data_IF_666319216023
#
_entry.id   IF_666319216023
#
_cell.length_a   1.000
_cell.length_b   1.000
_cell.length_c   1.000
_cell.angle_alpha   90.00
_cell.angle_beta   90.00
_cell.angle_gamma   90.00
#
_symmetry.space_group_name_H-M   'P 1'
#
loop_
_entity.id
_entity.type
_entity.pdbx_description
1 polymer ?
#
# COMPACT_ATOMS: atom_id res chain seq x y z
N UNK A 1 -0.64 -74.11 -19.38
CA UNK A 1 -0.24 -73.64 -18.28
C UNK A 1 1.11 -71.99 -18.78
N UNK A 2 0.50 -71.41 -19.34
CA UNK A 2 1.75 -70.19 -19.92
C UNK A 2 3.05 -70.21 -18.76
N UNK A 3 4.34 -70.51 -18.81
CA UNK A 3 5.27 -70.65 -18.21
C UNK A 3 5.36 -69.38 -18.40
N UNK A 4 5.45 -68.47 -18.04
CA UNK A 4 5.81 -67.11 -18.11
C UNK A 4 7.24 -66.74 -17.71
N UNK A 5 8.40 -66.66 -18.42
CA UNK A 5 9.76 -66.86 -18.54
C UNK A 5 10.17 -65.72 -17.52
N UNK A 6 11.22 -65.86 -16.26
CA UNK A 6 11.21 -65.47 -15.25
C UNK A 6 11.91 -63.94 -15.77
N UNK A 7 12.78 -63.92 -16.41
CA UNK A 7 13.06 -63.09 -17.66
C UNK A 7 12.31 -61.83 -17.96
N UNK A 8 11.10 -62.37 -18.54
CA UNK A 8 10.29 -61.46 -19.01
C UNK A 8 9.56 -60.54 -18.14
N UNK A 9 9.21 -61.35 -17.24
CA UNK A 9 8.48 -60.98 -15.93
C UNK A 9 9.63 -59.76 -16.03
N UNK A 10 10.39 -59.67 -15.15
CA UNK A 10 11.60 -58.52 -14.61
C UNK A 10 11.61 -57.43 -15.65
N UNK A 11 11.43 -57.39 -16.94
CA UNK A 11 11.39 -56.83 -18.24
C UNK A 11 10.39 -55.49 -17.76
N UNK A 12 9.37 -56.59 -18.15
CA UNK A 12 7.64 -55.76 -18.10
C UNK A 12 7.44 -54.91 -16.93
N UNK A 13 7.73 -55.15 -15.85
CA UNK A 13 8.05 -54.39 -14.44
C UNK A 13 8.94 -53.48 -14.80
N UNK A 14 10.30 -53.28 -15.29
CA UNK A 14 10.99 -52.43 -15.46
C UNK A 14 10.67 -51.15 -16.27
N UNK A 15 10.14 -51.82 -17.69
CA UNK A 15 9.40 -50.99 -18.88
C UNK A 15 7.91 -50.04 -17.52
N UNK A 16 7.29 -50.90 -16.61
CA UNK A 16 5.92 -49.75 -16.05
C UNK A 16 6.41 -49.38 -15.21
N UNK A 17 7.47 -49.54 -15.01
CA UNK A 17 7.92 -48.54 -13.19
C UNK A 17 8.52 -47.29 -14.17
N UNK A 18 9.44 -47.34 -15.24
CA UNK A 18 9.89 -45.82 -16.06
C UNK A 18 8.52 -45.59 -16.75
N UNK A 19 7.64 -45.82 -17.53
CA UNK A 19 6.59 -45.26 -18.03
C UNK A 19 5.93 -44.46 -16.65
N UNK A 20 5.45 -45.05 -15.45
CA UNK A 20 4.89 -44.33 -14.35
C UNK A 20 6.08 -43.62 -13.59
N UNK A 21 7.22 -43.69 -13.80
CA UNK A 21 7.98 -42.14 -13.07
C UNK A 21 8.30 -41.04 -14.38
N UNK A 22 8.06 -41.62 -15.75
CA UNK A 22 8.20 -40.35 -16.31
C UNK A 22 6.58 -39.53 -16.17
N UNK A 23 5.79 -40.80 -16.52
CA UNK A 23 4.24 -40.03 -16.61
C UNK A 23 4.01 -39.15 -15.11
N UNK A 24 4.52 -39.62 -13.88
CA UNK A 24 4.10 -38.66 -13.05
C UNK A 24 5.20 -37.63 -12.28
N UNK A 25 6.41 -37.73 -13.24
CA UNK A 25 7.27 -36.53 -13.62
C UNK A 25 6.24 -35.32 -14.57
N UNK A 26 5.84 -35.88 -15.74
CA UNK A 26 5.44 -35.22 -16.28
C UNK A 26 3.60 -34.64 -16.04
N UNK A 27 3.28 -35.31 -14.99
CA UNK A 27 1.96 -34.76 -14.31
C UNK A 27 2.24 -33.93 -13.41
N UNK A 28 3.37 -34.28 -12.59
CA UNK A 28 4.04 -33.38 -11.73
C UNK A 28 5.10 -32.15 -12.02
N UNK A 29 4.85 -31.68 -12.97
CA UNK A 29 5.65 -30.90 -13.76
C UNK A 29 5.88 -29.39 -12.64
N UNK A 30 6.98 -29.35 -11.97
CA UNK A 30 7.01 -28.08 -11.37
C UNK A 30 6.63 -26.97 -11.92
N UNK A 31 5.94 -26.10 -11.71
CA UNK A 31 5.65 -25.03 -12.76
C UNK A 31 6.58 -23.97 -13.24
N UNK A 32 6.74 -23.66 -14.21
CA UNK A 32 8.32 -23.25 -14.66
C UNK A 32 8.57 -21.78 -13.71
N UNK A 33 9.32 -21.01 -14.08
CA UNK A 33 9.88 -20.01 -13.86
C UNK A 33 9.42 -18.97 -13.20
N UNK A 34 8.37 -18.89 -13.82
CA UNK A 34 6.85 -17.67 -13.43
C UNK A 34 6.16 -18.25 -12.63
N UNK A 35 6.12 -19.21 -11.51
CA UNK A 35 5.95 -19.74 -10.36
C UNK A 35 6.72 -19.37 -9.42
N UNK A 36 8.24 -19.73 -9.63
CA UNK A 36 9.16 -18.64 -8.68
C UNK A 36 8.96 -17.85 -8.59
N UNK A 37 8.99 -16.65 -9.52
CA UNK A 37 8.60 -15.16 -9.74
C UNK A 37 7.47 -15.32 -8.93
N UNK A 38 6.29 -15.52 -8.96
CA UNK A 38 5.24 -15.37 -8.53
C UNK A 38 5.44 -16.02 -6.53
N UNK A 39 6.05 -16.49 -6.52
CA UNK A 39 6.59 -17.09 -4.94
C UNK A 39 7.55 -16.07 -4.53
N UNK A 40 8.44 -15.48 -5.06
CA UNK A 40 9.21 -14.17 -4.50
C UNK A 40 8.62 -13.28 -4.44
N UNK A 41 7.70 -12.78 -5.24
CA UNK A 41 6.56 -11.55 -5.67
C UNK A 41 6.12 -11.41 -4.38
N UNK A 42 5.18 -12.83 -4.18
CA UNK A 42 4.24 -12.77 -3.08
C UNK A 42 5.06 -12.67 -1.33
N UNK A 43 5.83 -13.46 -1.53
CA UNK A 43 6.72 -12.81 0.00
C UNK A 43 7.30 -11.75 0.02
N UNK A 44 7.77 -10.85 -1.09
CA UNK A 44 8.53 -9.61 -0.94
C UNK A 44 7.14 -8.68 -1.20
N UNK A 45 5.80 -8.99 -1.42
CA UNK A 45 4.98 -7.69 -1.23
C UNK A 45 4.69 -8.03 0.03
N UNK A 46 4.46 -9.16 0.58
CA UNK A 46 4.10 -9.47 2.31
C UNK A 46 5.54 -8.54 3.10
N UNK A 47 6.16 -8.51 3.02
CA UNK A 47 7.71 -7.69 3.81
C UNK A 47 7.42 -6.41 3.49
N UNK A 48 7.07 -5.65 2.25
CA UNK A 48 6.77 -4.62 2.49
C UNK A 48 5.79 -4.02 2.91
N UNK A 49 4.75 -5.22 2.71
CA UNK A 49 3.52 -4.47 3.48
C UNK A 49 3.11 -4.64 4.67
N UNK A 50 4.46 -4.43 5.76
CA UNK A 50 4.46 -4.65 7.05
C UNK A 50 4.06 -3.20 7.84
N UNK A 51 4.61 -2.56 8.29
CA UNK A 51 4.34 -1.09 9.01
C UNK A 51 3.77 -0.05 7.77
N UNK A 52 2.63 0.79 7.79
CA UNK A 52 2.38 1.42 6.59
C UNK A 52 2.22 3.12 7.08
N UNK A 53 2.59 3.61 6.25
CA UNK A 53 2.73 5.03 6.92
C UNK A 53 1.78 6.03 5.56
N UNK A 54 0.23 6.38 5.75
CA UNK A 54 -0.32 6.99 4.96
C UNK A 54 -0.31 8.33 5.51
N UNK A 55 0.33 9.01 4.26
CA UNK A 55 0.65 10.48 4.53
C UNK A 55 -0.37 11.29 4.03
N UNK A 56 -0.80 12.60 4.53
CA UNK A 56 -1.59 13.51 4.75
C UNK A 56 -1.08 15.10 4.81
N UNK A 57 -1.43 16.02 3.76
CA UNK A 57 -1.20 17.63 4.50
C UNK A 57 -2.35 18.06 3.65
N UNK A 58 -2.29 19.33 3.86
CA UNK A 58 -3.30 20.23 2.76
C UNK A 58 -3.02 19.94 1.47
N UNK A 59 -1.97 19.78 0.54
CA UNK A 59 -1.84 19.72 -0.70
C UNK A 59 -1.77 17.56 -1.27
N UNK A 60 -1.74 17.14 -0.06
CA UNK A 60 -1.69 15.65 -0.38
C UNK A 60 -3.05 14.84 -0.01
N UNK A 61 -3.87 14.50 -0.54
CA UNK A 61 -4.93 14.23 -0.26
C UNK A 61 -4.90 12.59 -0.43
N UNK A 62 -5.16 11.76 0.37
CA UNK A 62 -5.20 10.25 0.65
C UNK A 62 -5.92 9.19 0.99
N UNK A 63 -7.23 9.85 0.95
CA UNK A 63 -8.60 9.14 1.46
C UNK A 63 -8.37 7.78 0.46
N UNK A 64 -8.39 7.64 -0.35
CA UNK A 64 -8.69 6.65 -1.29
C UNK A 64 -7.47 6.05 -0.96
N UNK A 65 -6.23 6.26 -0.98
CA UNK A 65 -5.22 5.38 -0.82
C UNK A 65 -4.83 5.05 0.54
N UNK A 66 -5.57 5.39 1.49
CA UNK A 66 -6.07 5.20 2.81
C UNK A 66 -6.71 3.66 3.10
N UNK A 67 -8.35 3.73 2.07
CA UNK A 67 -9.18 2.75 2.39
C UNK A 67 -8.63 1.60 1.42
N UNK A 68 -7.40 1.80 0.03
CA UNK A 68 -6.92 0.46 -0.26
C UNK A 68 -5.80 -0.01 0.90
N UNK A 69 -4.77 0.90 1.60
CA UNK A 69 -3.78 0.56 2.40
C UNK A 69 -4.39 -0.72 3.27
N UNK A 70 -5.57 0.07 4.05
CA UNK A 70 -6.64 -0.70 4.80
C UNK A 70 -7.11 -1.88 4.51
N UNK A 71 -7.48 -1.75 2.99
CA UNK A 71 -7.71 -3.09 2.79
C UNK A 71 -6.74 -4.35 2.30
N UNK A 72 -5.31 -3.63 2.04
CA UNK A 72 -4.14 -4.34 1.99
C UNK A 72 -4.00 -4.85 3.43
N UNK A 73 -3.96 -4.49 4.35
CA UNK A 73 -3.47 -4.47 6.08
C UNK A 73 -4.49 -5.87 6.63
N UNK A 74 -5.83 -5.90 5.90
CA UNK A 74 -6.74 -6.45 6.23
C UNK A 74 -6.06 -7.79 5.89
N UNK A 75 -5.94 -8.49 7.35
CA UNK A 75 -5.34 -10.18 7.78
C UNK A 75 -4.03 -10.47 7.59
N UNK A 76 -3.61 -8.95 7.80
CA UNK A 76 -2.10 -9.27 8.09
C UNK A 76 -1.46 -8.33 9.77
N UNK A 77 -0.76 -8.70 10.20
CA UNK A 77 -0.42 -8.40 11.46
C UNK A 77 0.49 -6.87 11.52
N UNK A 78 -0.18 -6.08 9.78
CA UNK A 78 0.57 -4.60 10.08
C UNK A 78 -0.08 -3.80 10.48
N UNK A 79 1.00 -2.38 11.35
CA UNK A 79 0.36 -1.58 11.63
C UNK A 79 0.42 -0.14 10.40
N UNK A 80 -1.20 0.53 10.69
CA UNK A 80 -1.61 1.23 9.48
C UNK A 80 -1.84 2.79 10.51
N UNK A 81 -0.79 3.79 9.94
CA UNK A 81 -0.67 4.97 10.58
C UNK A 81 -0.88 5.91 9.66
N UNK A 82 -1.90 7.24 9.92
CA UNK A 82 -2.07 7.82 9.26
C UNK A 82 -1.51 9.08 10.02
N UNK A 83 -0.36 9.60 9.19
CA UNK A 83 -0.15 11.33 9.28
C UNK A 83 -0.44 12.04 8.65
N UNK A 84 -1.22 13.48 9.25
CA UNK A 84 -1.00 14.79 8.91
C UNK A 84 0.31 15.43 9.11
N UNK A 85 0.57 16.13 8.08
CA UNK A 85 1.88 17.31 8.37
C UNK A 85 0.99 18.74 7.89
N UNK A 86 0.77 19.23 9.49
CA UNK A 86 0.63 20.79 9.13
C UNK A 86 1.93 21.39 9.04
N UNK A 87 1.87 22.26 7.91
CA UNK A 87 3.21 23.02 7.42
C UNK A 87 3.11 24.56 8.20
N UNK A 88 4.07 25.10 8.57
CA UNK A 88 4.28 26.04 9.28
C UNK A 88 4.72 27.14 8.81
N UNK A 89 4.29 28.35 8.40
CA UNK A 89 4.49 29.29 7.94
C UNK A 89 6.08 30.06 8.28
N UNK A 90 6.59 30.01 7.42
CA UNK A 90 8.50 31.13 8.37
C UNK A 90 7.93 32.28 9.06
N UNK A 91 7.15 32.81 8.94
CA UNK A 91 6.44 33.86 9.69
C UNK A 91 6.12 33.94 10.92
N UNK A 92 5.55 32.74 11.25
CA UNK A 92 5.36 32.46 12.41
C UNK A 92 6.19 31.08 13.38
N UNK A 93 6.33 31.56 14.46
CA UNK A 93 7.20 30.44 15.06
C UNK A 93 6.51 28.71 14.75
N UNK A 94 7.43 27.56 14.87
CA UNK A 94 7.24 26.59 14.66
C UNK A 94 5.93 25.85 15.76
N UNK A 95 5.80 26.34 16.98
CA UNK A 95 5.00 25.68 18.08
C UNK A 95 3.69 26.88 17.66
N UNK A 96 3.76 27.87 16.81
CA UNK A 96 2.74 28.94 16.86
C UNK A 96 1.46 27.99 16.95
N UNK A 97 0.22 27.84 17.37
CA UNK A 97 -1.07 28.13 17.15
C UNK A 97 -1.96 28.07 15.88
N UNK A 98 -2.18 27.09 14.91
CA UNK A 98 -2.77 27.45 14.03
C UNK A 98 -4.10 26.75 13.75
N UNK A 99 -5.34 27.05 14.70
CA UNK A 99 -6.50 26.50 14.88
C UNK A 99 -7.61 25.97 13.38
N UNK A 100 -7.03 26.95 12.64
CA UNK A 100 -7.76 26.21 10.71
C UNK A 100 -6.90 25.01 10.77
N UNK A 101 -5.83 24.76 10.29
CA UNK A 101 -5.06 24.01 10.46
C UNK A 101 -4.77 22.09 10.86
N UNK A 102 -5.04 23.03 12.53
CA UNK A 102 -5.41 21.79 13.23
C UNK A 102 -7.27 21.34 13.31
N UNK A 103 -7.86 22.04 12.89
CA UNK A 103 -9.16 21.30 12.80
C UNK A 103 -9.07 20.41 11.50
N UNK A 104 -8.61 21.41 9.86
CA UNK A 104 -8.61 20.34 9.35
C UNK A 104 -8.00 18.98 9.38
N UNK A 105 -6.53 18.73 9.99
CA UNK A 105 -5.88 17.72 10.27
C UNK A 105 -7.21 16.55 11.23
N UNK A 106 -7.66 17.70 12.28
CA UNK A 106 -8.65 16.69 12.26
C UNK A 106 -9.46 16.03 11.74
N UNK A 107 -10.36 16.54 10.85
CA UNK A 107 -10.99 16.15 9.96
C UNK A 107 -10.92 14.75 9.50
N UNK A 108 -9.59 15.34 8.50
CA UNK A 108 -8.89 14.26 7.93
C UNK A 108 -8.79 12.81 8.38
N UNK A 109 -7.84 13.15 9.95
CA UNK A 109 -7.47 12.00 10.68
C UNK A 109 -8.83 11.44 11.17
N UNK A 110 -9.82 12.32 11.69
CA UNK A 110 -11.14 11.45 12.27
C UNK A 110 -11.68 10.30 10.67
N UNK A 111 -11.62 11.02 9.48
CA UNK A 111 -12.07 10.70 8.15
C UNK A 111 -11.30 9.04 7.93
N UNK A 112 -10.26 9.24 7.93
CA UNK A 112 -8.85 7.74 8.29
C UNK A 112 -9.44 6.80 9.11
N UNK A 113 -9.75 7.21 10.85
CA UNK A 113 -10.33 6.09 11.38
C UNK A 113 -11.37 5.60 10.83
N UNK A 114 -12.13 6.44 10.44
CA UNK A 114 -13.58 5.95 10.02
C UNK A 114 -13.35 4.88 8.82
N UNK A 115 -12.34 5.39 8.05
CA UNK A 115 -12.22 4.56 6.58
C UNK A 115 -11.58 2.95 7.16
N UNK A 116 -10.85 2.77 8.26
CA UNK A 116 -9.99 1.94 9.24
C UNK A 116 -11.34 1.01 9.64
N UNK A 117 -11.88 1.58 10.29
CA UNK A 117 -13.16 1.02 11.22
C UNK A 117 -14.31 -0.01 10.14
N UNK A 118 -14.51 0.87 9.21
CA UNK A 118 -15.37 0.35 8.07
C UNK A 118 -14.64 -0.98 7.62
N UNK A 119 -13.12 -0.90 7.90
CA UNK A 119 -12.30 -2.08 6.99
C UNK A 119 -11.99 -3.30 8.08
N UNK A 120 -12.79 -2.66 9.58
CA UNK A 120 -12.65 -3.46 10.55
C UNK A 120 -10.85 -3.57 11.35
N UNK A 121 -10.30 -2.66 10.92
CA UNK A 121 -8.71 -2.29 11.76
C UNK A 121 -8.81 -0.99 11.97
N UNK A 122 -7.51 -1.13 13.56
CA UNK A 122 -7.36 0.20 14.40
C UNK A 122 -6.78 0.98 13.31
N UNK A 123 -6.48 2.54 13.21
CA UNK A 123 -5.90 3.21 12.49
C UNK A 123 -5.13 3.61 13.46
N UNK A 124 -3.64 4.42 13.39
CA UNK A 124 -2.99 5.10 14.13
C UNK A 124 -2.83 6.40 13.48
N UNK A 125 -3.53 7.30 14.48
CA UNK A 125 -3.59 8.99 14.03
C UNK A 125 -2.26 9.27 14.50
N UNK A 126 -1.60 10.47 13.71
CA UNK A 126 -0.49 11.07 13.87
C UNK A 126 -0.63 12.32 13.49
N UNK A 127 -0.29 13.71 13.93
CA UNK A 127 0.05 14.90 13.72
C UNK A 127 1.03 15.46 13.53
N UNK A 128 2.23 15.86 12.74
CA UNK A 128 3.06 16.58 13.21
C UNK A 128 3.10 17.47 12.56
N UNK A 129 3.68 18.92 13.12
CA UNK A 129 4.09 20.21 12.52
C UNK A 129 5.24 20.59 12.61
N UNK A 130 5.63 20.68 11.07
CA UNK A 130 6.69 20.97 10.11
C UNK A 130 6.98 22.06 9.56
N UNK A 131 7.92 23.06 8.85
CA UNK A 131 8.09 23.60 8.16
C UNK A 131 8.04 23.15 6.46
N UNK A 132 8.32 21.82 5.99
CA UNK A 132 8.78 21.16 4.91
C UNK A 132 8.04 20.04 5.29
N UNK A 133 7.08 19.53 4.35
CA UNK A 133 5.79 18.40 4.37
C UNK A 133 6.70 16.77 3.72
N UNK A 134 8.23 17.08 2.89
CA UNK A 134 9.01 15.98 2.41
C UNK A 134 9.78 15.49 4.17
N UNK A 135 10.33 16.36 4.24
CA UNK A 135 11.96 15.94 5.44
C UNK A 135 10.58 15.15 6.74
N UNK A 136 9.48 15.96 6.78
CA UNK A 136 8.95 15.63 8.34
C UNK A 136 8.49 14.09 7.81
N UNK A 137 7.72 13.90 6.88
CA UNK A 137 7.15 12.49 6.14
C UNK A 137 8.63 11.41 6.66
N UNK A 138 9.45 11.36 6.23
CA UNK A 138 10.68 10.82 6.01
C UNK A 138 10.94 10.59 7.33
N UNK A 139 11.01 11.35 8.77
CA UNK A 139 11.29 11.83 10.18
C UNK A 139 10.09 10.47 10.37
N UNK A 140 9.17 10.94 9.94
CA UNK A 140 8.08 10.37 10.97
C UNK A 140 7.88 8.46 10.76
N UNK A 141 8.17 8.84 9.43
CA UNK A 141 8.66 7.23 8.60
C UNK A 141 9.60 6.18 9.22
N UNK A 142 10.56 7.03 9.63
CA UNK A 142 11.87 6.44 10.23
C UNK A 142 11.18 6.23 12.14
N UNK A 143 10.36 6.89 12.14
CA UNK A 143 10.22 6.97 13.94
C UNK A 143 9.30 5.51 13.88
N UNK A 144 8.00 5.49 13.21
CA UNK A 144 7.23 4.68 13.15
C UNK A 144 7.66 3.53 12.67
N UNK A 145 9.13 2.77 12.40
CA UNK A 145 10.22 1.80 11.39
C UNK A 145 9.13 1.61 10.18
N UNK A 146 8.29 2.66 9.44
CA UNK A 146 7.32 2.48 8.18
C UNK A 146 8.20 1.37 6.88
N UNK A 147 7.66 0.16 6.84
CA UNK A 147 8.07 -0.46 5.70
C UNK A 147 8.04 0.21 4.03
N UNK A 148 6.16 1.17 4.08
CA UNK A 148 6.33 1.44 3.07
C UNK A 148 5.32 2.81 3.35
N UNK A 149 5.80 3.99 2.71
CA UNK A 149 4.99 5.07 2.73
C UNK A 149 4.27 5.13 1.50
N UNK A 150 2.83 5.87 1.80
CA UNK A 150 1.76 5.72 0.35
C UNK A 150 1.58 7.46 0.48
N UNK A 151 1.12 7.81 -0.50
CA UNK A 151 1.03 8.90 -0.51
C UNK A 151 0.40 9.23 -1.94
N UNK A 152 -0.85 10.48 -1.89
CA UNK A 152 -1.94 10.98 -3.17
C UNK A 152 -0.82 11.78 -4.17
N UNK A 153 -1.10 12.12 -4.73
CA UNK A 153 -0.40 12.99 -5.99
C UNK A 153 -1.93 13.56 -6.67
N UNK A 154 -2.41 15.00 -7.02
CA UNK A 154 -2.86 15.28 -7.55
C UNK A 154 -2.50 16.20 -8.74
N UNK A 155 -2.39 15.86 -9.77
CA UNK A 155 -1.94 16.33 -11.48
C UNK A 155 -2.26 17.48 -11.73
N UNK A 156 -1.31 19.29 -11.13
CA UNK A 156 -1.56 20.34 -11.46
C UNK A 156 -2.15 20.93 -13.07
N UNK A 157 -1.73 19.74 -13.86
CA UNK A 157 -2.67 19.98 -15.28
C UNK A 157 -2.59 18.51 -15.51
N UNK A 158 -3.19 18.49 -16.61
CA UNK A 158 -4.15 17.43 -17.67
C UNK A 158 -2.49 16.97 -18.09
N UNK A 159 -1.85 17.38 -18.37
CA UNK A 159 -0.86 17.28 -19.48
C UNK A 159 0.08 16.21 -18.76
N UNK A 160 1.01 15.46 -19.42
CA UNK A 160 1.75 13.99 -19.30
C UNK A 160 3.08 14.45 -18.82
N UNK A 161 3.43 15.53 -18.27
CA UNK A 161 4.74 16.16 -17.40
C UNK A 161 4.93 16.77 -16.51
N UNK A 162 3.26 17.52 -15.94
CA UNK A 162 3.61 18.32 -14.54
C UNK A 162 4.19 17.68 -13.33
N UNK A 163 5.08 18.67 -12.86
CA UNK A 163 5.58 18.05 -11.65
C UNK A 163 4.95 17.55 -10.55
N UNK A 164 5.38 16.92 -9.87
CA UNK A 164 4.85 16.16 -8.46
C UNK A 164 5.21 17.14 -8.14
N UNK A 165 4.19 17.34 -6.68
CA UNK A 165 4.26 18.08 -5.59
C UNK A 165 5.58 17.73 -4.66
N UNK A 166 6.41 19.06 -4.32
CA UNK A 166 7.90 19.16 -3.93
C UNK A 166 8.09 18.02 -2.97
N UNK A 167 7.16 17.82 -1.85
CA UNK A 167 6.90 16.81 -1.15
C UNK A 167 7.22 15.48 -1.24
N UNK A 168 6.85 15.55 -2.66
CA UNK A 168 6.60 14.06 -3.21
C UNK A 168 8.21 13.75 -3.94
N UNK A 169 8.36 14.38 -4.72
CA UNK A 169 9.81 15.45 -4.94
C UNK A 169 10.98 14.78 -4.43
N UNK A 170 10.52 15.22 -3.08
CA UNK A 170 11.59 15.23 -2.04
C UNK A 170 11.78 13.54 -1.49
N UNK A 171 10.89 13.30 -1.14
CA UNK A 171 10.28 12.31 -0.23
C UNK A 171 10.94 10.94 -0.56
N UNK A 172 10.29 11.23 -2.09
CA UNK A 172 11.66 10.05 -3.53
C UNK A 172 12.59 10.12 -3.70
N UNK A 173 13.60 11.25 -3.70
CA UNK A 173 14.92 11.55 -3.95
C UNK A 173 15.48 11.19 -2.45
N UNK A 174 15.22 11.29 -1.53
CA UNK A 174 16.12 10.75 0.00
C UNK A 174 15.46 9.48 1.07
N UNK A 175 14.27 9.11 0.54
CA UNK A 175 14.00 7.80 1.57
C UNK A 175 14.69 6.73 1.03
N UNK A 176 14.53 5.97 2.13
CA UNK A 176 15.31 4.54 1.98
C UNK A 176 14.07 3.44 2.23
N UNK A 177 13.02 3.92 2.79
CA UNK A 177 11.89 3.28 2.74
C UNK A 177 10.79 2.68 1.69
N UNK A 178 10.48 2.07 0.74
CA UNK A 178 9.08 1.81 -0.29
C UNK A 178 8.48 2.91 -0.20
N UNK A 179 8.11 3.08 -1.15
CA UNK A 179 7.20 4.79 -1.40
C UNK A 179 5.84 4.05 -3.07
N UNK A 180 4.78 4.54 -2.09
CA UNK A 180 3.37 3.78 -3.04
C UNK A 180 2.70 5.31 -3.16
N UNK A 181 2.84 5.25 -4.79
CA UNK A 181 2.30 6.78 -5.06
C UNK A 181 0.95 6.44 -5.74
N UNK A 182 0.14 7.07 -5.05
CA UNK A 182 -1.39 7.24 -5.74
C UNK A 182 -1.70 8.73 -6.74
N UNK A 183 -1.51 8.29 -8.25
CA UNK A 183 -2.25 9.47 -8.87
C UNK A 183 -3.66 9.75 -8.73
N UNK A 184 -4.78 10.29 -8.47
CA UNK A 184 -5.84 10.67 -8.77
C UNK A 184 -6.02 11.66 -10.14
N UNK A 185 -6.87 10.89 -11.35
CA UNK A 185 -7.14 12.17 -12.02
C UNK A 185 -8.31 12.86 -12.05
N UNK A 186 -8.70 13.07 -11.08
CA UNK A 186 -9.96 13.65 -10.71
C UNK A 186 -9.88 14.13 -9.18
N UNK A 187 -9.41 15.43 -9.22
CA UNK A 187 -9.50 16.24 -7.91
C UNK A 187 -9.60 17.65 -8.80
N UNK A 188 -10.67 18.00 -9.64
CA UNK A 188 -10.83 19.71 -9.58
C UNK A 188 -12.53 19.60 -8.40
N UNK A 189 -12.10 20.09 -7.61
CA UNK A 189 -13.16 20.53 -6.78
C UNK A 189 -14.34 20.55 -6.14
N UNK A 190 -14.38 18.81 -5.36
CA UNK A 190 -14.44 18.31 -4.24
C UNK A 190 -13.94 17.80 -3.28
N UNK A 191 -13.46 18.71 -2.50
CA UNK A 191 -12.87 17.75 -1.25
C UNK A 191 -14.36 16.84 -0.61
N UNK A 192 -14.01 15.99 -0.20
CA UNK A 192 -14.47 14.72 0.48
C UNK A 192 -15.18 15.44 1.79
N UNK A 193 -14.56 17.11 1.99
CA UNK A 193 -14.53 17.13 3.25
C UNK A 193 -16.26 18.01 2.89
N UNK A 194 -16.45 18.18 1.64
CA UNK A 194 -17.38 19.11 1.27
C UNK A 194 -19.14 18.45 1.09
N UNK A 195 -19.03 17.14 1.23
CA UNK A 195 -20.18 16.09 1.34
C UNK A 195 -21.35 16.78 2.04
N UNK A 196 -22.07 17.20 1.95
CA UNK A 196 -23.59 17.77 2.08
C UNK A 196 -24.31 16.89 2.73
N UNK A 197 -25.17 17.28 3.27
CA UNK A 197 -26.20 15.38 3.81
C UNK A 197 -26.82 15.14 2.66
N UNK A 198 -26.25 13.61 2.78
CA UNK A 198 -26.87 12.71 1.66
C UNK A 198 -28.84 13.18 1.77
N UNK A 199 -29.02 13.15 0.03
CA UNK A 199 -30.28 13.16 -0.16
C UNK A 199 -31.46 11.79 0.43
N UNK A 200 -31.66 12.12 1.27
CA UNK A 200 -33.04 11.13 1.37
C UNK A 200 -33.47 10.65 0.03
N UNK A 201 -32.75 8.80 0.13
CA UNK A 201 -33.52 8.68 -0.74
C UNK A 201 -34.89 8.39 -0.98
N UNK A 202 -35.73 8.73 -1.33
CA UNK A 202 -37.65 8.98 -1.54
C UNK A 202 -37.92 7.62 -1.49
N UNK A 203 -39.06 6.66 -0.62
CA UNK A 203 -39.21 5.14 -1.18
C UNK A 203 -40.41 5.50 -2.63
#
# INVERSE_FOLDING_TARGET
>A
MLAVHPVGAVIATAIVAAISSTMYRMLNAPSNRAEQIAQHADRQAKEIAGDVLVVFSADIHSEVLMALAARMAKGRQAQLVALYVIEVPYTLPIDAELPQQEREALQVLTAAEEIGRKAGLEIQTRTTRDRQTGPAVIQAAREESANLIVMGTYRESRYAGAPMGQAIEYVLSQTHTDVLIGVSSSMEGDSMLSLGPLPLRKK
#
